data_IF_250683968778
#
_entry.id   IF_250683968778
#
_cell.length_a   1.000
_cell.length_b   1.000
_cell.length_c   1.000
_cell.angle_alpha   90.00
_cell.angle_beta   90.00
_cell.angle_gamma   90.00
#
_symmetry.space_group_name_H-M   'P 1'
#
loop_
_entity.id
_entity.type
_entity.pdbx_description
1 polymer ?
#
# COMPACT_ATOMS: atom_id res chain seq x y z
N UNK A 1 110.60 -29.15 -8.12
CA UNK A 1 109.48 -30.69 -8.36
C UNK A 1 109.24 -30.39 -7.29
N UNK A 2 109.12 -30.41 -5.89
CA UNK A 2 108.19 -30.27 -4.81
C UNK A 2 107.21 -28.35 -4.32
N UNK A 3 108.18 -27.78 -4.77
CA UNK A 3 107.51 -26.12 -4.55
C UNK A 3 106.93 -25.88 -5.60
N UNK A 4 106.93 -25.97 -6.91
CA UNK A 4 106.06 -25.62 -7.81
C UNK A 4 104.72 -26.79 -7.30
N UNK A 5 104.77 -27.95 -7.28
CA UNK A 5 103.50 -28.94 -7.13
C UNK A 5 102.74 -28.17 -5.45
N UNK A 6 103.35 -27.70 -4.64
CA UNK A 6 102.76 -26.86 -3.81
C UNK A 6 102.19 -25.45 -4.24
N UNK A 7 102.79 -24.68 -4.92
CA UNK A 7 102.18 -23.67 -5.47
C UNK A 7 101.21 -23.72 -6.40
N UNK A 8 100.99 -24.34 -7.14
CA UNK A 8 99.79 -25.61 -7.85
C UNK A 8 98.54 -25.53 -7.07
N UNK A 9 98.78 -26.29 -6.30
CA UNK A 9 97.75 -26.77 -5.12
C UNK A 9 97.40 -25.59 -3.98
N UNK A 10 98.07 -24.49 -3.68
CA UNK A 10 97.70 -23.19 -3.24
C UNK A 10 96.70 -22.62 -4.15
N UNK A 11 97.63 -22.48 -5.72
CA UNK A 11 96.76 -21.51 -6.64
C UNK A 11 94.82 -22.40 -6.88
N UNK A 12 95.14 -23.78 -7.03
CA UNK A 12 93.83 -24.40 -7.00
C UNK A 12 93.02 -24.27 -5.95
N UNK A 13 93.42 -24.43 -4.43
CA UNK A 13 92.27 -24.13 -3.09
C UNK A 13 91.98 -22.30 -3.45
N UNK A 14 92.82 -21.47 -3.72
CA UNK A 14 92.03 -20.24 -3.84
C UNK A 14 91.15 -20.06 -5.09
N UNK A 15 91.14 -20.69 -6.44
CA UNK A 15 90.13 -20.87 -7.19
C UNK A 15 88.70 -21.40 -6.77
N UNK A 16 88.87 -22.73 -5.99
CA UNK A 16 88.28 -23.19 -5.34
C UNK A 16 87.50 -22.32 -4.54
N UNK A 17 87.81 -22.08 -3.48
CA UNK A 17 87.66 -20.56 -2.66
C UNK A 17 86.73 -19.29 -3.61
N UNK A 18 87.40 -18.86 -4.52
CA UNK A 18 86.46 -17.57 -5.07
C UNK A 18 85.48 -18.51 -5.90
N UNK A 19 85.41 -20.17 -6.40
CA UNK A 19 84.51 -20.68 -7.18
C UNK A 19 83.06 -20.54 -6.04
N UNK A 20 83.70 -21.19 -4.48
CA UNK A 20 82.49 -21.67 -3.41
C UNK A 20 82.15 -19.95 -3.25
N UNK A 21 82.44 -19.27 -3.50
CA UNK A 21 81.88 -18.07 -2.48
C UNK A 21 81.14 -17.08 -3.66
N UNK A 22 81.26 -16.97 -5.22
CA UNK A 22 80.36 -17.06 -6.12
C UNK A 22 79.31 -18.09 -6.18
N UNK A 23 79.27 -19.31 -5.78
CA UNK A 23 78.14 -19.63 -5.55
C UNK A 23 77.35 -19.48 -4.65
N UNK A 24 77.76 -19.31 -3.76
CA UNK A 24 77.04 -18.60 -2.23
C UNK A 24 76.38 -17.28 -2.10
N UNK A 25 76.87 -16.56 -3.12
CA UNK A 25 76.25 -15.49 -3.37
C UNK A 25 75.08 -15.89 -4.37
N UNK A 26 75.50 -16.25 -5.61
CA UNK A 26 74.12 -16.42 -6.35
C UNK A 26 73.03 -17.32 -5.35
N UNK A 27 73.36 -18.20 -5.06
CA UNK A 27 72.07 -19.06 -4.01
C UNK A 27 71.67 -17.90 -2.69
N UNK A 28 72.27 -16.74 -2.48
CA UNK A 28 71.55 -16.04 -1.65
C UNK A 28 70.56 -15.10 -2.58
N UNK A 29 71.04 -14.62 -3.47
CA UNK A 29 70.43 -13.30 -4.55
C UNK A 29 69.20 -14.39 -5.01
N UNK A 30 69.19 -15.87 -5.36
CA UNK A 30 68.40 -16.69 -5.37
C UNK A 30 67.32 -16.29 -4.53
N UNK A 31 67.49 -16.79 -3.45
CA UNK A 31 66.72 -16.86 -1.85
C UNK A 31 66.11 -15.74 -2.10
N UNK A 32 66.38 -14.62 -1.55
CA UNK A 32 65.93 -13.50 -1.93
C UNK A 32 64.94 -12.99 -3.12
N UNK A 33 65.67 -13.78 -4.53
CA UNK A 33 64.65 -13.26 -5.25
C UNK A 33 63.06 -14.43 -5.23
N UNK A 34 63.26 -15.58 -4.77
CA UNK A 34 62.37 -16.42 -4.02
C UNK A 34 61.26 -16.15 -3.05
N UNK A 35 62.13 -15.36 -1.77
CA UNK A 35 61.44 -14.17 -0.97
C UNK A 35 60.11 -13.20 -1.48
N UNK A 36 60.76 -12.32 -2.65
CA UNK A 36 60.13 -11.52 -2.86
C UNK A 36 59.04 -12.08 -4.01
N UNK A 37 58.87 -12.78 -4.68
CA UNK A 37 58.14 -13.94 -5.48
C UNK A 37 57.11 -14.53 -4.70
N UNK A 38 57.04 -15.01 -3.65
CA UNK A 38 56.45 -15.53 -2.56
C UNK A 38 55.80 -14.44 -1.84
N UNK A 39 56.09 -13.68 -1.03
CA UNK A 39 55.44 -12.32 -0.86
C UNK A 39 54.45 -11.23 -2.00
N UNK A 40 55.05 -11.41 -2.93
CA UNK A 40 54.36 -10.70 -4.11
C UNK A 40 52.65 -12.01 -4.34
N UNK A 41 53.07 -13.24 -4.29
CA UNK A 41 52.31 -14.03 -4.62
C UNK A 41 51.09 -13.86 -3.33
N UNK A 42 51.56 -13.86 -2.93
CA UNK A 42 50.91 -13.86 -0.82
C UNK A 42 49.51 -12.58 -1.10
N UNK A 43 50.56 -11.28 -1.44
CA UNK A 43 49.55 -10.31 -1.65
C UNK A 43 48.60 -10.31 -3.02
N UNK A 44 48.85 -10.42 -3.73
CA UNK A 44 47.93 -10.86 -4.75
C UNK A 44 46.67 -11.88 -4.26
N UNK A 45 47.24 -12.80 -3.74
CA UNK A 45 46.01 -14.04 -3.08
C UNK A 45 44.97 -12.84 -1.98
N UNK A 46 45.46 -12.38 -1.00
CA UNK A 46 44.72 -11.77 0.09
C UNK A 46 44.40 -10.41 -0.91
N UNK A 47 44.67 -9.52 -1.87
CA UNK A 47 43.94 -8.58 -2.74
C UNK A 47 42.92 -9.10 -3.35
N UNK A 48 42.83 -10.43 -3.69
CA UNK A 48 41.41 -11.57 -4.87
C UNK A 48 40.95 -11.42 -3.76
N UNK A 49 41.25 -11.80 -2.75
CA UNK A 49 40.41 -12.27 -1.59
C UNK A 49 39.24 -11.54 -1.09
N UNK A 50 39.78 -10.10 -0.94
CA UNK A 50 39.16 -8.49 -0.04
C UNK A 50 38.21 -8.04 -1.37
N UNK A 51 38.08 -8.71 -2.81
CA UNK A 51 37.22 -7.93 -3.88
C UNK A 51 36.68 -9.10 -4.11
N UNK A 52 36.88 -10.23 -3.72
CA UNK A 52 35.91 -11.00 -3.67
C UNK A 52 34.59 -11.27 -2.39
N UNK A 53 34.99 -10.70 -1.42
CA UNK A 53 34.45 -10.17 -0.38
C UNK A 53 33.79 -9.20 -0.89
N UNK A 54 34.33 -8.11 -1.23
CA UNK A 54 33.23 -6.65 -1.56
C UNK A 54 32.39 -7.27 -2.79
N UNK A 55 32.96 -7.58 -3.78
CA UNK A 55 31.93 -8.06 -5.01
C UNK A 55 30.68 -9.06 -4.19
N UNK A 56 30.82 -10.03 -3.57
CA UNK A 56 29.83 -10.54 -2.50
C UNK A 56 28.53 -9.46 -2.06
N UNK A 57 29.62 -8.57 -1.39
CA UNK A 57 28.43 -7.54 -0.63
C UNK A 57 27.68 -6.84 -1.94
N UNK A 58 28.69 -6.21 -2.74
CA UNK A 58 27.95 -5.08 -4.14
C UNK A 58 26.61 -5.89 -4.40
N UNK A 59 27.23 -7.41 -4.78
CA UNK A 59 25.90 -8.29 -5.70
C UNK A 59 24.74 -8.00 -4.09
N UNK A 60 25.17 -8.53 -3.30
CA UNK A 60 23.79 -8.20 -1.79
C UNK A 60 23.17 -7.21 -1.62
N UNK A 61 24.24 -6.13 -2.08
CA UNK A 61 23.47 -4.42 -1.50
C UNK A 61 22.87 -4.38 -3.34
N UNK A 62 22.97 -5.21 -4.20
CA UNK A 62 22.63 -4.84 -5.46
C UNK A 62 20.77 -5.02 -5.52
N UNK A 63 20.85 -6.89 -5.27
CA UNK A 63 19.81 -7.50 -4.89
C UNK A 63 18.83 -6.70 -3.75
N UNK A 64 19.08 -6.32 -2.82
CA UNK A 64 18.30 -5.77 -2.45
C UNK A 64 17.77 -4.34 -2.51
N UNK A 65 18.64 -3.26 -3.28
CA UNK A 65 18.21 -2.31 -4.11
C UNK A 65 16.91 -2.68 -4.61
N UNK A 66 17.10 -3.46 -5.74
CA UNK A 66 16.10 -4.09 -6.90
C UNK A 66 14.79 -4.17 -6.09
N UNK A 67 14.99 -5.21 -5.13
CA UNK A 67 13.64 -5.39 -4.46
C UNK A 67 13.15 -4.32 -3.99
N UNK A 68 13.92 -3.31 -3.35
CA UNK A 68 12.98 -2.09 -2.14
C UNK A 68 12.73 -0.97 -3.91
N UNK A 69 13.17 -1.14 -4.74
CA UNK A 69 12.48 -0.43 -5.79
C UNK A 69 11.36 -1.28 -6.93
N UNK A 70 11.19 -2.29 -6.46
CA UNK A 70 10.07 -2.95 -7.24
C UNK A 70 9.01 -2.90 -5.86
N UNK A 71 9.37 -3.02 -4.85
CA UNK A 71 7.83 -2.21 -3.86
C UNK A 71 7.71 -1.01 -3.81
N UNK A 72 8.81 -0.18 -3.81
CA UNK A 72 8.56 1.52 -3.94
C UNK A 72 7.72 1.59 -5.35
N UNK A 73 7.85 1.44 -6.42
CA UNK A 73 6.75 0.86 -7.65
C UNK A 73 5.64 0.26 -7.64
N UNK A 74 5.16 -0.49 -6.91
CA UNK A 74 4.04 -0.96 -6.72
C UNK A 74 3.33 0.00 -5.77
N UNK A 75 3.61 0.03 -4.62
CA UNK A 75 2.92 0.87 -3.89
C UNK A 75 2.59 2.29 -4.06
N UNK A 76 3.72 2.75 -5.36
CA UNK A 76 3.10 3.94 -5.72
C UNK A 76 2.18 3.79 -6.74
N UNK A 77 2.27 2.69 -7.85
CA UNK A 77 1.15 2.13 -8.52
C UNK A 77 -0.39 2.44 -7.62
N UNK A 78 -0.31 1.58 -6.22
CA UNK A 78 -1.42 1.41 -5.52
C UNK A 78 -2.02 2.76 -5.00
N UNK A 79 -0.78 3.76 -4.53
CA UNK A 79 -1.26 4.92 -4.01
C UNK A 79 -1.98 6.06 -5.37
N UNK A 80 -1.25 5.67 -6.46
CA UNK A 80 -1.89 6.50 -7.72
C UNK A 80 -3.42 6.14 -8.18
N UNK A 81 -3.75 4.62 -8.39
CA UNK A 81 -5.04 4.01 -7.96
C UNK A 81 -6.07 4.53 -6.90
N UNK A 82 -5.73 4.24 -6.03
CA UNK A 82 -6.10 5.04 -4.58
C UNK A 82 -6.08 6.25 -5.21
N UNK A 83 -5.46 7.24 -5.50
CA UNK A 83 -5.98 8.59 -5.55
C UNK A 83 -6.64 8.91 -6.63
N UNK A 84 -7.08 8.44 -7.66
CA UNK A 84 -7.89 8.45 -8.51
C UNK A 84 -9.22 7.96 -8.48
N UNK A 85 -9.75 6.68 -7.51
CA UNK A 85 -10.44 6.73 -6.99
C UNK A 85 -11.16 7.77 -6.09
N UNK A 86 -10.16 8.40 -5.37
CA UNK A 86 -10.09 9.25 -4.52
C UNK A 86 -10.54 10.77 -5.31
N UNK A 87 -10.26 11.21 -6.05
CA UNK A 87 -10.58 12.36 -7.13
C UNK A 87 -11.98 12.39 -7.31
N UNK A 88 -12.11 10.71 -8.46
CA UNK A 88 -13.65 10.25 -8.46
C UNK A 88 -14.49 10.39 -7.79
N UNK A 89 -14.28 10.14 -6.20
CA UNK A 89 -15.61 10.35 -5.28
C UNK A 89 -15.87 11.90 -5.08
N UNK A 90 -14.46 12.34 -5.18
CA UNK A 90 -14.63 14.11 -4.40
C UNK A 90 -15.67 14.78 -5.85
N UNK A 91 -15.03 14.40 -6.66
CA UNK A 91 -16.10 14.68 -8.09
C UNK A 91 -17.71 14.79 -8.08
N UNK A 92 -17.99 13.03 -7.85
CA UNK A 92 -19.32 12.56 -7.52
C UNK A 92 -20.11 13.94 -6.35
N UNK A 93 -19.23 13.96 -5.35
CA UNK A 93 -19.41 14.24 -4.26
C UNK A 93 -20.09 16.11 -4.25
N UNK A 94 -18.79 16.99 -4.91
CA UNK A 94 -19.37 18.28 -5.37
C UNK A 94 -20.90 17.77 -6.47
N UNK A 95 -20.53 17.31 -7.38
CA UNK A 95 -21.45 17.11 -8.18
C UNK A 95 -23.03 17.09 -7.19
N UNK A 96 -23.12 15.98 -6.65
CA UNK A 96 -24.14 16.13 -5.47
C UNK A 96 -24.49 17.64 -4.69
N UNK A 97 -23.17 17.89 -3.91
CA UNK A 97 -24.10 19.63 -3.52
C UNK A 97 -24.12 20.13 -4.49
N UNK A 98 -23.87 20.27 -5.50
CA UNK A 98 -24.23 21.30 -6.67
C UNK A 98 -25.66 21.21 -7.10
N UNK A 99 -26.34 20.31 -7.20
CA UNK A 99 -27.43 19.49 -7.54
C UNK A 99 -28.54 19.71 -6.13
N UNK A 100 -28.09 19.39 -4.94
CA UNK A 100 -28.49 19.93 -3.44
C UNK A 100 -28.70 21.68 -3.44
N UNK A 101 -27.77 22.78 -4.20
CA UNK A 101 -27.84 23.95 -3.97
C UNK A 101 -29.02 24.25 -5.16
N UNK A 102 -28.88 23.56 -6.02
CA UNK A 102 -29.69 24.23 -7.12
C UNK A 102 -31.39 23.64 -7.32
N UNK A 103 -32.01 22.59 -6.29
CA UNK A 103 -32.72 22.63 -5.67
C UNK A 103 -33.41 23.19 -4.83
N UNK A 104 -32.58 23.65 -3.62
CA UNK A 104 -33.25 24.99 -3.02
C UNK A 104 -33.23 26.05 -3.79
N UNK A 105 -32.10 26.77 -4.30
CA UNK A 105 -32.32 27.64 -5.43
C UNK A 105 -34.20 27.48 -6.09
N UNK A 106 -34.53 26.42 -6.99
CA UNK A 106 -35.29 26.14 -7.38
C UNK A 106 -36.60 26.60 -6.31
N UNK A 107 -36.39 25.75 -5.14
CA UNK A 107 -37.27 25.89 -4.11
C UNK A 107 -38.05 27.21 -3.44
N UNK A 108 -36.73 27.76 -3.40
CA UNK A 108 -37.00 29.30 -3.47
C UNK A 108 -37.75 29.98 -4.40
N UNK A 109 -37.57 29.92 -5.68
CA UNK A 109 -38.13 30.52 -6.51
C UNK A 109 -39.59 29.83 -6.96
N UNK A 110 -39.80 29.20 -6.34
CA UNK A 110 -40.94 28.53 -6.74
C UNK A 110 -42.28 29.12 -5.36
N UNK A 111 -41.45 28.99 -4.15
CA UNK A 111 -42.03 29.84 -2.80
C UNK A 111 -42.07 31.25 -3.18
N UNK A 112 -41.16 32.07 -3.42
CA UNK A 112 -41.17 33.54 -3.87
C UNK A 112 -42.75 33.88 -4.94
N UNK A 113 -42.64 32.85 -5.91
CA UNK A 113 -43.39 33.03 -7.17
C UNK A 113 -45.21 32.87 -6.17
N UNK A 114 -45.56 32.11 -5.94
CA UNK A 114 -46.29 31.39 -5.18
C UNK A 114 -46.76 32.62 -4.20
N UNK A 115 -46.10 33.21 -3.12
CA UNK A 115 -46.10 34.08 -2.32
C UNK A 115 -46.70 35.37 -3.26
N UNK A 116 -45.84 36.03 -4.15
CA UNK A 116 -46.01 37.09 -5.15
C UNK A 116 -47.77 37.08 -5.62
N UNK A 117 -48.08 35.96 -5.71
CA UNK A 117 -49.50 35.47 -6.39
C UNK A 117 -50.32 35.23 -5.40
N UNK A 118 -50.19 35.30 -3.87
CA UNK A 118 -50.94 35.55 -3.08
C UNK A 118 -51.48 34.18 -2.48
N UNK A 119 -50.73 32.98 -3.11
CA UNK A 119 -51.33 31.21 -3.29
C UNK A 119 -50.77 31.05 -1.52
N UNK A 120 -50.90 31.84 -0.63
CA UNK A 120 -50.39 31.22 0.58
C UNK A 120 -50.95 29.85 1.15
N UNK A 121 -52.42 29.71 0.53
CA UNK A 121 -52.50 28.03 1.43
C UNK A 121 -52.00 26.95 0.67
N UNK A 122 -51.37 27.25 -0.57
CA UNK A 122 -50.73 26.19 -1.34
C UNK A 122 -49.80 25.97 -0.65
N UNK A 123 -48.34 27.34 0.20
CA UNK A 123 -47.74 27.11 0.64
C UNK A 123 -47.38 26.46 2.04
N UNK A 124 -48.61 26.84 2.46
CA UNK A 124 -48.96 26.41 4.13
C UNK A 124 -49.32 25.05 3.88
N UNK A 125 -49.58 24.25 2.66
CA UNK A 125 -49.80 22.93 2.20
C UNK A 125 -48.74 22.04 2.25
N UNK A 126 -47.41 22.65 1.11
CA UNK A 126 -46.24 22.12 0.66
C UNK A 126 -45.49 22.34 2.22
N UNK A 127 -45.43 23.42 2.95
CA UNK A 127 -44.45 23.21 3.71
C UNK A 127 -44.81 22.48 5.10
N UNK A 128 -46.04 22.28 5.07
CA UNK A 128 -46.88 21.58 6.45
C UNK A 128 -46.75 19.76 5.63
N UNK A 129 -46.43 19.80 4.71
CA UNK A 129 -46.48 17.81 3.90
C UNK A 129 -44.86 17.54 3.90
N UNK A 130 -45.01 16.42 3.94
CA UNK A 130 -43.44 15.53 4.80
C UNK A 130 -42.78 15.35 3.25
N UNK A 131 -43.91 15.20 2.46
CA UNK A 131 -44.05 14.14 0.72
C UNK A 131 -42.59 15.05 -0.16
N UNK A 132 -41.94 16.43 0.37
CA UNK A 132 -41.38 16.79 -0.45
C UNK A 132 -40.06 16.39 0.42
N UNK A 133 -39.73 16.52 1.36
CA UNK A 133 -38.60 15.61 2.36
C UNK A 133 -38.18 14.30 1.58
N UNK A 134 -39.53 13.46 1.81
CA UNK A 134 -39.19 12.25 1.52
C UNK A 134 -38.98 11.82 0.27
N UNK A 135 -39.56 12.91 -0.73
CA UNK A 135 -39.05 12.44 -2.23
C UNK A 135 -37.36 12.95 -2.65
N UNK A 136 -37.13 13.88 -2.11
CA UNK A 136 -35.54 14.25 -1.65
C UNK A 136 -34.65 13.44 -1.39
N UNK A 137 -35.45 13.13 0.26
CA UNK A 137 -34.59 11.53 1.08
C UNK A 137 -34.32 10.54 -0.41
N UNK A 138 -35.55 9.69 -0.90
CA UNK A 138 -35.28 8.85 -1.52
C UNK A 138 -34.50 9.07 -3.06
N UNK A 139 -34.46 10.53 -3.68
CA UNK A 139 -33.21 10.65 -4.72
C UNK A 139 -31.83 11.02 -4.12
N UNK A 140 -31.50 11.12 -2.71
CA UNK A 140 -30.35 10.95 -1.98
C UNK A 140 -29.78 10.04 -2.04
N UNK A 141 -31.05 8.56 -1.49
CA UNK A 141 -30.59 6.94 -1.23
C UNK A 141 -30.08 6.79 -2.96
N UNK A 142 -30.97 7.16 -3.71
CA UNK A 142 -30.62 6.66 -5.09
C UNK A 142 -29.33 7.17 -5.52
N UNK A 143 -29.19 7.95 -5.06
CA UNK A 143 -27.30 8.89 -5.35
C UNK A 143 -26.17 8.45 -4.64
N UNK A 144 -26.58 8.32 -2.99
CA UNK A 144 -25.51 7.74 -2.58
C UNK A 144 -25.18 5.98 -2.80
N UNK A 145 -26.44 5.22 -3.14
CA UNK A 145 -26.30 4.05 -3.79
C UNK A 145 -25.87 3.94 -4.75
N UNK A 146 -25.84 4.74 -6.00
CA UNK A 146 -25.04 4.66 -7.16
C UNK A 146 -23.63 4.85 -6.84
N UNK A 147 -22.96 6.41 -6.04
CA UNK A 147 -21.98 6.59 -6.11
C UNK A 147 -21.34 5.54 -5.03
N UNK A 148 -21.46 4.96 -4.24
CA UNK A 148 -21.43 3.73 -3.24
C UNK A 148 -20.90 2.92 -4.04
N UNK A 149 -21.48 2.28 -4.79
CA UNK A 149 -20.96 0.96 -5.88
C UNK A 149 -20.14 0.96 -6.76
N UNK A 150 -19.82 2.08 -7.26
CA UNK A 150 -19.23 2.70 -8.13
C UNK A 150 -17.84 2.49 -7.73
N UNK A 151 -17.46 2.73 -6.42
CA UNK A 151 -16.41 2.79 -5.35
C UNK A 151 -16.38 1.33 -5.21
N UNK A 152 -17.44 0.67 -4.54
CA UNK A 152 -17.52 -0.76 -4.12
C UNK A 152 -18.72 -2.08 -4.94
N UNK A 153 -18.08 -2.14 -6.27
CA UNK A 153 -18.92 -3.19 -7.21
C UNK A 153 -19.36 -4.28 -6.31
N UNK A 154 -18.97 -4.79 -5.91
CA UNK A 154 -18.99 -6.82 -5.10
C UNK A 154 -19.53 -5.79 -3.58
N UNK A 155 -19.54 -4.89 -3.18
CA UNK A 155 -19.89 -4.97 -1.87
C UNK A 155 -21.34 -5.64 -1.15
N UNK A 156 -22.53 -6.13 -1.60
CA UNK A 156 -23.35 -6.49 -1.41
C UNK A 156 -23.10 -8.18 -1.64
N UNK A 157 -22.58 -8.62 -2.39
CA UNK A 157 -21.71 -9.72 -2.55
C UNK A 157 -20.74 -10.18 -1.52
N UNK A 158 -20.03 -9.49 -1.35
CA UNK A 158 -18.99 -9.45 0.01
C UNK A 158 -19.60 -9.34 1.43
N UNK A 159 -20.61 -8.50 1.29
CA UNK A 159 -21.51 -8.53 2.75
C UNK A 159 -22.23 -9.74 3.17
N UNK A 160 -22.82 -10.04 2.16
CA UNK A 160 -23.71 -11.49 2.07
C UNK A 160 -22.65 -12.64 2.41
N UNK A 161 -21.30 -12.53 1.99
CA UNK A 161 -20.82 -13.65 2.26
C UNK A 161 -20.05 -13.69 3.64
N UNK A 162 -20.53 -12.66 4.74
CA UNK A 162 -20.02 -12.67 6.40
C UNK A 162 -21.53 -12.84 6.85
N UNK A 163 -22.49 -13.34 6.21
CA UNK A 163 -23.64 -13.77 6.75
C UNK A 163 -24.16 -15.11 6.37
N UNK A 164 -24.40 -15.49 7.65
CA UNK A 164 -24.76 -16.95 8.01
C UNK A 164 -26.18 -17.26 6.52
N UNK A 165 -26.25 -18.19 5.68
CA UNK A 165 -26.95 -18.31 4.85
C UNK A 165 -28.14 -18.02 3.91
N UNK A 166 -29.51 -18.75 5.51
CA UNK A 166 -30.29 -18.08 5.57
C UNK A 166 -30.97 -16.63 6.20
N UNK A 167 -29.56 -16.04 6.08
CA UNK A 167 -29.85 -14.33 6.80
C UNK A 167 -29.49 -13.48 5.17
N UNK A 168 -28.57 -13.81 4.40
CA UNK A 168 -28.28 -12.90 3.05
C UNK A 168 -29.35 -12.07 2.67
N UNK A 169 -28.84 -10.66 2.30
CA UNK A 169 -29.98 -9.75 2.49
C UNK A 169 -30.26 -10.33 0.66
N UNK A 170 -31.65 -10.08 0.21
CA UNK A 170 -32.13 -10.21 -1.20
C UNK A 170 -32.77 -8.89 -1.18
N UNK A 171 -32.11 -8.12 -2.17
CA UNK A 171 -32.57 -7.10 -2.81
C UNK A 171 -33.81 -6.87 -3.67
N UNK A 172 -34.94 -6.27 -3.49
CA UNK A 172 -36.13 -5.73 -4.29
C UNK A 172 -35.00 -5.12 -5.88
N UNK A 173 -35.92 -5.52 -7.00
CA UNK A 173 -36.04 -5.51 -8.58
C UNK A 173 -35.89 -3.93 -8.81
N UNK A 174 -35.70 -2.97 -7.87
CA UNK A 174 -35.06 -1.65 -8.36
C UNK A 174 -34.40 -1.47 -7.11
N UNK A 175 -34.38 -2.00 -6.24
CA UNK A 175 -33.07 -1.47 -5.01
C UNK A 175 -31.46 -1.90 -5.52
N UNK A 176 -30.70 -0.99 -5.20
CA UNK A 176 -29.61 -0.73 -5.07
C UNK A 176 -29.02 -1.68 -3.29
N UNK A 177 -29.39 -0.59 -2.64
CA UNK A 177 -29.24 -1.02 -1.17
C UNK A 177 -30.56 -0.67 -0.20
N UNK A 178 -30.47 -1.23 0.83
CA UNK A 178 -31.36 -1.36 1.57
C UNK A 178 -30.68 -0.27 2.99
N UNK A 179 -32.05 0.20 3.42
CA UNK A 179 -31.43 0.22 5.06
C UNK A 179 -30.41 0.07 5.57
N UNK A 180 -30.07 -1.50 5.88
CA UNK A 180 -28.73 -2.42 6.54
C UNK A 180 -27.92 -1.91 6.10
N UNK A 181 -28.00 -2.29 4.50
CA UNK A 181 -26.68 -2.40 3.57
C UNK A 181 -26.09 -0.69 3.61
N UNK A 182 -27.07 0.02 3.14
CA UNK A 182 -26.53 1.85 3.48
C UNK A 182 -26.28 2.03 5.05
N UNK A 183 -26.47 1.26 5.97
CA UNK A 183 -25.84 1.89 7.47
C UNK A 183 -24.23 0.77 7.18
N UNK A 184 -24.02 -0.09 6.83
CA UNK A 184 -22.85 -0.62 6.46
C UNK A 184 -21.68 -0.18 5.56
N UNK A 185 -22.10 0.55 4.56
CA UNK A 185 -22.02 1.07 3.62
C UNK A 185 -21.55 2.46 4.23
N UNK A 186 -22.08 3.18 4.51
CA UNK A 186 -21.25 3.90 5.55
C UNK A 186 -20.20 3.94 6.60
N UNK A 187 -20.72 2.75 7.12
CA UNK A 187 -19.31 2.04 8.07
C UNK A 187 -17.77 1.82 7.34
N UNK A 188 -17.90 1.40 6.39
CA UNK A 188 -16.99 0.85 5.22
C UNK A 188 -16.51 2.36 4.99
N UNK A 189 -16.97 3.69 4.62
CA UNK A 189 -16.83 4.67 4.53
C UNK A 189 -16.06 5.05 5.54
N UNK A 190 -15.83 4.72 6.85
CA UNK A 190 -15.26 5.27 8.20
C UNK A 190 -16.21 5.75 9.17
N UNK A 191 -17.80 6.12 8.62
CA UNK A 191 -18.44 6.60 9.64
C UNK A 191 -19.43 5.75 10.23
N UNK A 192 -18.78 5.37 11.63
CA UNK A 192 -18.50 4.50 12.70
C UNK A 192 -19.89 4.40 13.99
N UNK A 193 -19.70 6.18 13.57
CA UNK A 193 -20.90 6.55 14.91
C UNK A 193 -22.21 5.98 14.90
N UNK A 194 -22.79 6.00 15.55
CA UNK A 194 -24.21 5.64 15.30
C UNK A 194 -24.93 6.90 15.42
N UNK A 195 -24.66 7.87 15.80
CA UNK A 195 -25.73 9.41 16.13
C UNK A 195 -25.33 9.75 14.46
N UNK A 196 -23.99 9.86 14.06
CA UNK A 196 -23.83 10.22 12.47
C UNK A 196 -24.37 9.37 11.44
N UNK A 197 -24.76 8.44 11.71
CA UNK A 197 -25.54 7.47 10.68
C UNK A 197 -26.52 7.95 10.65
N UNK A 198 -27.29 7.89 11.99
CA UNK A 198 -28.68 8.26 12.20
C UNK A 198 -29.39 9.43 11.73
N UNK A 199 -28.12 10.60 11.28
CA UNK A 199 -27.95 11.89 10.68
C UNK A 199 -28.16 12.11 9.37
N UNK A 200 -27.57 10.82 8.80
CA UNK A 200 -27.40 11.28 7.76
C UNK A 200 -28.73 10.16 6.74
N UNK A 201 -28.83 8.92 7.74
CA UNK A 201 -29.92 8.31 6.98
C UNK A 201 -30.90 8.65 7.65
N UNK A 202 -31.57 9.76 8.28
CA UNK A 202 -33.21 10.45 9.12
C UNK A 202 -33.75 9.55 9.99
N UNK A 203 -32.61 8.72 10.65
CA UNK A 203 -33.01 7.82 11.80
C UNK A 203 -32.86 8.11 13.33
N UNK A 204 -33.27 7.47 14.11
CA UNK A 204 -33.11 7.50 15.51
C UNK A 204 -31.80 6.69 15.78
N UNK A 205 -30.79 7.22 16.29
CA UNK A 205 -29.57 6.24 16.80
C UNK A 205 -29.82 5.32 17.61
N UNK A 206 -31.09 5.42 18.11
CA UNK A 206 -31.68 3.81 18.58
C UNK A 206 -32.00 2.91 17.59
N UNK A 207 -32.40 3.48 16.43
CA UNK A 207 -32.79 2.58 15.36
C UNK A 207 -31.57 1.60 14.63
N UNK A 208 -30.51 3.16 14.64
CA UNK A 208 -29.32 2.22 13.89
C UNK A 208 -28.65 1.45 14.73
N UNK A 209 -28.83 1.60 16.09
CA UNK A 209 -28.07 0.84 17.02
C UNK A 209 -28.59 -0.65 16.57
N UNK A 210 -29.81 -0.67 16.42
CA UNK A 210 -31.07 -1.95 16.33
C UNK A 210 -30.32 -2.53 15.07
N UNK A 211 -30.26 -1.85 13.92
CA UNK A 211 -30.31 -2.72 12.69
C UNK A 211 -28.78 -3.11 13.03
N UNK A 212 -27.46 -2.56 13.62
CA UNK A 212 -26.16 -2.92 13.40
C UNK A 212 -26.21 -4.35 14.59
N UNK A 213 -26.90 -4.18 15.47
CA UNK A 213 -27.04 -5.26 16.87
C UNK A 213 -27.75 -6.51 15.67
N UNK A 214 -28.77 -6.37 15.22
CA UNK A 214 -29.68 -7.55 14.23
C UNK A 214 -28.97 -7.97 13.26
N UNK A 215 -28.14 -6.75 12.58
CA UNK A 215 -27.17 -7.62 11.36
C UNK A 215 -25.96 -8.69 12.01
N UNK A 216 -25.35 -7.81 13.23
CA UNK A 216 -23.79 -8.92 13.46
C UNK A 216 -24.47 -10.16 14.59
N UNK A 217 -25.89 -10.00 14.74
CA UNK A 217 -26.39 -11.46 15.20
C UNK A 217 -26.18 -12.82 13.98
N UNK A 218 -26.60 -11.75 12.80
CA UNK A 218 -26.90 -12.60 12.05
C UNK A 218 -25.14 -13.38 11.21
N UNK A 219 -23.94 -12.72 11.49
CA UNK A 219 -22.46 -12.50 11.29
C UNK A 219 -22.61 -14.40 11.07
N UNK A 220 -21.95 -15.04 9.93
CA UNK A 220 -21.35 -16.17 10.22
C UNK A 220 -20.39 -16.65 11.28
N UNK A 221 -19.22 -15.91 11.48
CA UNK A 221 -18.33 -15.96 12.33
C UNK A 221 -18.79 -14.73 13.40
N UNK A 222 -17.43 -14.52 14.12
CA UNK A 222 -17.40 -13.55 15.35
C UNK A 222 -17.66 -12.77 14.82
N UNK A 223 -18.98 -12.18 15.70
CA UNK A 223 -19.54 -11.05 15.86
C UNK A 223 -18.69 -9.73 16.17
N UNK A 224 -18.51 -9.39 16.84
CA UNK A 224 -17.12 -8.67 17.07
C UNK A 224 -16.52 -8.55 16.12
N UNK A 225 -15.81 -8.62 15.21
CA UNK A 225 -15.32 -8.71 14.10
C UNK A 225 -15.88 -8.41 13.09
N UNK A 226 -17.49 -8.66 12.83
CA UNK A 226 -18.07 -8.12 11.32
C UNK A 226 -17.72 -7.16 10.83
N UNK A 227 -17.41 -5.85 11.99
CA UNK A 227 -17.58 -4.35 11.18
C UNK A 227 -16.17 -4.56 10.66
N UNK A 228 -15.07 -4.66 11.62
CA UNK A 228 -14.08 -4.89 11.47
C UNK A 228 -13.60 -5.15 9.47
N UNK A 229 -14.21 -6.40 9.55
CA UNK A 229 -14.16 -7.46 8.28
C UNK A 229 -14.85 -6.20 7.25
N UNK A 230 -15.72 -5.30 7.30
CA UNK A 230 -16.46 -4.50 6.34
C UNK A 230 -15.71 -3.56 6.28
N UNK A 231 -14.95 -2.86 6.67
CA UNK A 231 -13.70 -2.11 6.62
C UNK A 231 -12.45 -2.31 5.47
N UNK A 232 -12.71 -3.47 5.93
CA UNK A 232 -11.19 -3.81 4.81
C UNK A 232 -11.73 -4.47 3.23
#
# INVERSE_FOLDING_TARGET
>A
IEREYMLAQEQQQVETKKLLTIISLLAVALAIICMVVIYMYYRSVMARREIAVINKQIKQYNDSLSEINLRLKTANTDLAEANEVKEEYIGLFLAMCSSYIDKLKSYQRNSKRKLTAGKYAEILTEVSSTDYIDTELKSFYKMFDKAFLQLYPNFVEEFNDLLKPDKRIILGKDERLNTELRIFALIRLGITESSRIAALLRYSANTIYNYRARVKNYALDNREEFEEKIKT
#
